data_IF_865309605589
#
_entry.id   IF_865309605589
#
_cell.length_a   1.000
_cell.length_b   1.000
_cell.length_c   1.000
_cell.angle_alpha   90.00
_cell.angle_beta   90.00
_cell.angle_gamma   90.00
#
_symmetry.space_group_name_H-M   'P 1'
#
loop_
_entity.id
_entity.type
_entity.pdbx_description
1 polymer ?
#
# COMPACT_ATOMS: atom_id res chain seq x y z
N UNK A 1 15.12 -8.68 7.62
CA UNK A 1 14.72 -8.42 6.29
C UNK A 1 13.13 -7.68 6.70
N UNK A 2 12.64 -6.63 6.05
CA UNK A 2 11.26 -6.45 6.43
C UNK A 2 10.41 -6.42 4.85
N UNK A 3 9.24 -7.02 5.09
CA UNK A 3 8.40 -6.98 3.55
C UNK A 3 7.21 -6.09 3.73
N UNK A 4 7.06 -5.12 3.16
CA UNK A 4 6.26 -3.95 3.22
C UNK A 4 5.20 -4.57 2.20
N UNK A 5 3.77 -4.38 1.89
CA UNK A 5 2.98 -4.67 0.82
C UNK A 5 2.30 -3.06 1.11
N UNK A 6 2.39 -2.22 -0.41
CA UNK A 6 2.10 -0.86 -0.45
C UNK A 6 1.24 -1.11 -1.60
N UNK A 7 -0.46 -0.89 -0.97
CA UNK A 7 -1.71 -0.51 -1.89
C UNK A 7 -1.68 1.15 -1.52
N UNK A 8 -1.90 1.37 -3.25
CA UNK A 8 -2.18 2.63 -3.53
C UNK A 8 -3.52 2.45 -4.28
N UNK A 9 -3.92 3.63 -3.77
CA UNK A 9 -5.54 4.01 -3.97
C UNK A 9 -5.31 5.75 -4.65
N UNK A 10 -6.47 5.71 -5.39
CA UNK A 10 -6.51 7.29 -6.06
C UNK A 10 -8.35 7.56 -6.03
N UNK A 11 -8.63 8.38 -5.91
CA UNK A 11 -10.13 9.59 -5.79
C UNK A 11 -10.14 10.00 -6.96
N UNK A 12 -11.58 10.08 -7.45
CA UNK A 12 -11.56 11.12 -8.96
C UNK A 12 -11.26 12.06 -8.62
N UNK A 13 -10.30 13.04 -7.74
CA UNK A 13 -10.02 14.42 -7.68
C UNK A 13 -8.40 14.08 -8.19
N UNK A 14 -7.99 12.75 -7.99
CA UNK A 14 -6.53 12.97 -8.40
C UNK A 14 -6.01 12.60 -7.17
N UNK A 15 -5.63 12.74 -6.15
CA UNK A 15 -5.55 12.56 -5.04
C UNK A 15 -5.13 11.19 -4.47
N UNK A 16 -3.88 10.82 -3.87
CA UNK A 16 -3.85 9.38 -3.82
C UNK A 16 -3.45 9.04 -2.37
N UNK A 17 -3.19 8.08 -1.64
CA UNK A 17 -3.09 7.45 -0.64
C UNK A 17 -2.34 6.17 -0.95
N UNK A 18 -1.62 5.54 -0.06
CA UNK A 18 -0.73 4.56 0.17
C UNK A 18 -0.61 4.24 1.39
N UNK A 19 -1.54 2.44 1.80
CA UNK A 19 -1.52 1.80 2.61
C UNK A 19 -0.79 1.28 2.87
N UNK A 20 0.21 0.89 3.61
CA UNK A 20 1.59 0.20 4.43
C UNK A 20 0.81 -1.06 4.86
N UNK A 21 1.28 -2.14 4.71
CA UNK A 21 0.82 -3.54 5.54
C UNK A 21 2.54 -3.74 5.84
N UNK A 22 2.98 -4.21 6.76
CA UNK A 22 4.24 -4.82 7.17
C UNK A 22 3.79 -6.36 7.47
N UNK A 23 5.21 -7.09 7.09
CA UNK A 23 5.01 -8.56 6.89
C UNK A 23 3.90 -9.34 6.57
N UNK A 24 3.83 -8.54 5.20
CA UNK A 24 2.51 -9.27 4.25
C UNK A 24 2.48 -11.05 4.19
N UNK A 25 1.19 -11.47 3.98
CA UNK A 25 1.40 -12.31 3.79
C UNK A 25 2.20 -13.61 3.08
N UNK A 26 2.88 -14.05 3.23
CA UNK A 26 3.76 -14.95 2.11
C UNK A 26 3.04 -14.90 0.94
N UNK A 27 3.50 -15.49 -0.33
CA UNK A 27 2.97 -15.96 -1.26
C UNK A 27 2.15 -15.03 -2.15
N UNK A 28 1.78 -14.01 -2.17
CA UNK A 28 0.62 -12.80 -2.01
C UNK A 28 0.28 -13.52 -3.65
N UNK A 29 -0.75 -14.13 -3.96
CA UNK A 29 -1.40 -13.83 -5.46
C UNK A 29 -1.89 -12.56 -6.07
N UNK A 30 -2.08 -12.32 -7.43
CA UNK A 30 -2.33 -10.88 -7.93
C UNK A 30 -4.06 -10.67 -7.54
N UNK A 31 -4.78 -11.72 -7.13
CA UNK A 31 -6.17 -12.22 -7.00
C UNK A 31 -6.50 -12.06 -5.74
N UNK A 32 -5.08 -12.15 -5.15
CA UNK A 32 -5.30 -12.06 -3.24
C UNK A 32 -5.44 -10.19 -2.97
N UNK A 33 -4.15 -10.12 -3.92
CA UNK A 33 -4.33 -8.65 -3.46
C UNK A 33 -5.50 -7.59 -4.19
N UNK A 34 -6.09 -7.81 -4.76
CA UNK A 34 -6.44 -7.39 -6.07
C UNK A 34 -7.95 -7.32 -5.37
N UNK A 35 -8.23 -8.47 -4.31
CA UNK A 35 -9.41 -8.96 -3.78
C UNK A 35 -9.44 -7.76 -2.04
N UNK A 36 -8.23 -7.92 -1.49
CA UNK A 36 -8.02 -6.82 -0.62
C UNK A 36 -8.23 -5.53 -0.84
N UNK A 37 -7.67 -5.39 -1.79
CA UNK A 37 -7.74 -3.50 -2.04
C UNK A 37 -9.23 -3.01 -2.95
N UNK A 38 -10.63 -4.24 -3.02
CA UNK A 38 -11.62 -4.05 -3.60
C UNK A 38 -12.65 -3.63 -2.51
N UNK A 39 -12.29 -4.95 -1.20
CA UNK A 39 -12.84 -4.47 0.21
C UNK A 39 -12.54 -3.29 0.72
N UNK A 40 -11.18 -2.48 0.50
CA UNK A 40 -10.97 -1.39 1.14
C UNK A 40 -11.85 -0.23 0.38
N UNK A 41 -11.66 -0.50 -0.88
CA UNK A 41 -12.69 0.55 -1.48
C UNK A 41 -14.17 0.46 -0.80
N UNK A 42 -14.51 -0.75 -1.18
CA UNK A 42 -15.77 -1.33 -0.96
C UNK A 42 -16.34 -0.64 0.77
N UNK A 43 -15.66 -0.69 1.75
CA UNK A 43 -15.81 -0.33 3.06
C UNK A 43 -15.96 0.96 2.90
N UNK A 44 -15.67 2.13 2.22
CA UNK A 44 -15.41 3.14 1.97
C UNK A 44 -15.50 4.29 3.33
N UNK A 45 -14.31 3.47 4.03
CA UNK A 45 -13.58 4.45 5.24
C UNK A 45 -12.84 5.12 4.75
N UNK A 46 -12.40 5.62 3.74
CA UNK A 46 -11.18 6.46 3.56
C UNK A 46 -11.52 7.58 2.22
N UNK A 47 -11.19 8.59 3.29
CA UNK A 47 -11.21 9.72 2.10
C UNK A 47 -10.59 10.72 1.96
N UNK A 48 -10.53 11.72 0.86
CA UNK A 48 -9.27 12.39 1.02
C UNK A 48 -10.09 13.44 0.47
N UNK A 49 -9.80 15.16 0.81
CA UNK A 49 -10.32 16.35 0.46
C UNK A 49 -11.91 16.18 0.42
N UNK A 50 -12.82 15.75 1.07
CA UNK A 50 -13.85 14.66 0.79
C UNK A 50 -14.39 13.98 -0.34
N UNK A 51 -13.15 13.24 -0.97
CA UNK A 51 -14.16 12.19 -1.91
C UNK A 51 -12.96 11.02 -1.75
N UNK A 52 -13.97 10.09 -1.64
CA UNK A 52 -13.71 8.76 -1.21
C UNK A 52 -12.82 7.97 -2.33
N UNK A 53 -11.73 6.97 -1.39
CA UNK A 53 -10.81 6.74 -2.55
C UNK A 53 -11.62 5.35 -3.36
N UNK A 54 -11.85 5.32 -4.93
CA UNK A 54 -12.26 4.65 -5.75
C UNK A 54 -11.66 3.73 -6.93
N UNK A 55 -10.94 4.05 -6.67
CA UNK A 55 -9.81 3.83 -7.63
C UNK A 55 -8.54 3.00 -7.22
N UNK A 56 -7.92 1.84 -7.25
CA UNK A 56 -7.05 0.89 -7.39
C UNK A 56 -5.63 1.30 -8.40
N UNK A 57 -4.75 2.10 -7.92
CA UNK A 57 -3.89 2.60 -8.43
C UNK A 57 -2.33 2.12 -8.62
N UNK A 58 -1.77 1.17 -7.93
CA UNK A 58 -0.79 0.22 -7.78
C UNK A 58 -0.68 -0.81 -6.40
N UNK A 59 -0.18 -1.70 -6.74
CA UNK A 59 0.59 -2.95 -5.81
C UNK A 59 1.46 -3.13 -5.69
N UNK A 60 2.35 -3.59 -4.67
CA UNK A 60 3.91 -3.60 -4.77
C UNK A 60 4.50 -4.34 -3.73
N UNK A 61 5.67 -5.38 -3.53
CA UNK A 61 6.07 -5.74 -2.40
C UNK A 61 7.18 -5.07 -2.49
N UNK A 62 7.59 -3.94 -1.38
CA UNK A 62 8.72 -3.76 -1.23
C UNK A 62 9.71 -4.35 -0.20
N UNK A 63 10.56 -4.67 -0.25
CA UNK A 63 12.23 -5.25 0.63
C UNK A 63 12.82 -3.71 1.07
N UNK A 64 13.46 -3.65 2.32
CA UNK A 64 13.94 -3.28 2.88
C UNK A 64 15.74 -3.71 3.50
N UNK A 65 16.66 -3.30 3.06
CA UNK A 65 17.72 -3.90 3.67
C UNK A 65 18.30 -2.54 4.36
N UNK A 66 18.42 -2.09 5.52
CA UNK A 66 18.90 -0.85 6.16
C UNK A 66 20.60 -1.65 7.16
N UNK A 67 21.83 -1.07 6.22
CA UNK A 67 22.89 -1.21 6.78
C UNK A 67 23.15 0.01 7.83
N UNK A 68 23.62 0.24 9.04
CA UNK A 68 23.95 1.30 9.27
C UNK A 68 25.41 1.40 9.23
N UNK A 69 26.44 2.37 8.36
CA UNK A 69 27.69 2.44 8.56
C UNK A 69 28.25 3.45 9.63
N UNK A 70 28.76 3.25 10.28
CA UNK A 70 29.79 3.85 11.61
C UNK A 70 30.43 4.60 10.75
N UNK A 71 30.57 5.93 10.85
CA UNK A 71 31.43 7.42 10.07
C UNK A 71 32.59 7.68 11.85
N UNK A 72 33.60 7.26 11.34
CA UNK A 72 34.73 7.84 12.23
C UNK A 72 35.15 9.43 12.36
N UNK A 73 34.52 9.98 13.43
CA UNK A 73 34.80 11.68 13.28
C UNK A 73 36.23 12.10 13.58
#
# INVERSE_FOLDING_TARGET
MAQVLQLTFANIAGSTMTININDPKPNLTEAEVNAAMQTIIDQAVFSKDGFLFNVKKSARIVERNVTAIELIS
#
